data_IF_738433700758
#
_entry.id   IF_738433700758
#
_cell.length_a   1.000
_cell.length_b   1.000
_cell.length_c   1.000
_cell.angle_alpha   90.00
_cell.angle_beta   90.00
_cell.angle_gamma   90.00
#
_symmetry.space_group_name_H-M   'P 1'
#
loop_
_entity.id
_entity.type
_entity.pdbx_description
1 polymer ?
#
# COMPACT_ATOMS: atom_id res chain seq x y z
N UNK A 1 51.78 38.73 33.90
CA UNK A 1 50.77 38.50 33.16
C UNK A 1 50.10 36.83 32.47
N UNK A 2 49.24 36.28 32.89
CA UNK A 2 49.56 34.60 32.71
C UNK A 2 47.96 34.27 32.70
N UNK A 3 46.77 35.47 33.09
CA UNK A 3 45.26 35.12 32.51
C UNK A 3 44.68 35.28 32.07
N UNK A 4 45.56 36.53 31.08
CA UNK A 4 44.44 37.11 29.68
C UNK A 4 44.28 36.41 28.53
N UNK A 5 45.36 34.78 28.23
CA UNK A 5 45.14 34.08 26.85
C UNK A 5 44.36 32.98 27.53
N UNK A 6 43.82 32.68 28.23
CA UNK A 6 42.81 31.35 28.36
C UNK A 6 41.52 31.71 27.99
N UNK A 7 40.99 33.19 28.85
CA UNK A 7 39.59 33.60 28.27
C UNK A 7 39.57 33.55 26.96
N UNK A 8 40.66 34.08 26.19
CA UNK A 8 39.84 34.20 24.77
C UNK A 8 40.13 32.99 23.88
N UNK A 9 40.73 31.84 24.49
CA UNK A 9 40.59 30.72 23.83
C UNK A 9 38.98 29.90 23.82
N UNK A 10 38.84 30.20 24.68
CA UNK A 10 36.95 29.55 25.32
C UNK A 10 36.61 29.89 24.45
N UNK A 11 36.25 31.81 24.44
CA UNK A 11 35.50 32.27 23.45
C UNK A 11 35.42 32.13 22.20
N UNK A 12 36.70 31.91 21.14
CA UNK A 12 36.65 31.35 20.60
C UNK A 12 36.40 29.70 19.80
N UNK A 13 36.20 29.26 20.87
CA UNK A 13 35.44 27.51 20.92
C UNK A 13 34.00 27.84 21.02
N UNK A 14 33.43 28.34 21.40
CA UNK A 14 31.71 28.75 21.38
C UNK A 14 31.50 29.73 20.16
N UNK A 15 31.97 30.15 19.82
CA UNK A 15 31.84 31.26 18.41
C UNK A 15 31.86 30.41 17.10
N UNK A 16 32.83 29.43 17.10
CA UNK A 16 32.80 28.77 16.24
C UNK A 16 31.81 27.41 16.34
N UNK A 17 31.57 27.33 17.38
CA UNK A 17 30.13 25.83 17.35
C UNK A 17 29.01 26.64 16.76
N UNK A 18 28.96 28.34 17.23
CA UNK A 18 27.38 28.31 16.79
C UNK A 18 27.69 29.01 15.66
N UNK A 19 28.56 29.42 15.03
CA UNK A 19 28.40 29.32 13.66
C UNK A 19 28.39 27.81 12.76
N UNK A 20 28.87 27.49 13.13
CA UNK A 20 28.47 25.91 12.30
C UNK A 20 27.16 25.30 12.55
N UNK A 21 26.40 25.47 13.80
CA UNK A 21 25.18 24.97 13.84
C UNK A 21 24.25 26.02 13.19
N UNK A 22 24.58 27.29 12.69
CA UNK A 22 23.75 27.82 11.99
C UNK A 22 24.29 27.98 10.24
N UNK A 23 25.19 27.05 10.05
CA UNK A 23 25.24 26.65 8.70
C UNK A 23 24.96 25.33 8.76
N UNK A 24 24.27 24.32 9.05
CA UNK A 24 23.76 23.20 8.72
C UNK A 24 22.21 23.11 8.67
N UNK A 25 21.53 24.55 8.46
CA UNK A 25 20.24 24.88 8.41
C UNK A 25 20.02 25.02 6.89
N UNK A 26 20.97 25.25 6.21
CA UNK A 26 21.12 24.79 4.68
C UNK A 26 20.54 23.91 3.97
N UNK A 27 20.68 23.00 4.33
CA UNK A 27 20.70 21.33 3.74
C UNK A 27 19.33 21.15 3.70
N UNK A 28 18.11 21.51 4.14
CA UNK A 28 17.14 20.95 4.13
C UNK A 28 16.30 21.49 3.20
N UNK A 29 16.68 22.39 2.65
CA UNK A 29 15.78 23.67 1.34
C UNK A 29 15.83 23.32 0.24
N UNK A 30 16.53 21.97 -0.23
CA UNK A 30 16.78 21.90 -1.67
C UNK A 30 15.44 21.30 -2.43
N UNK A 31 14.56 21.00 -1.62
CA UNK A 31 12.99 20.01 -2.90
C UNK A 31 11.75 21.63 -2.91
N UNK A 32 11.91 22.74 -2.27
CA UNK A 32 10.92 23.80 -2.37
C UNK A 32 11.48 24.60 -2.98
N UNK A 33 12.24 25.36 -3.88
CA UNK A 33 12.48 26.49 -4.46
C UNK A 33 12.31 26.48 -5.22
N UNK A 34 11.11 26.46 -6.57
CA UNK A 34 10.66 26.97 -7.43
C UNK A 34 12.02 28.02 -8.29
N UNK A 35 12.81 27.98 -8.69
CA UNK A 35 13.47 29.12 -9.54
C UNK A 35 12.63 29.39 -10.49
N UNK A 36 11.50 30.14 -10.81
CA UNK A 36 11.30 30.67 -12.19
C UNK A 36 12.63 30.89 -13.53
N UNK A 37 12.91 29.37 -13.75
CA UNK A 37 13.86 29.49 -14.79
C UNK A 37 12.74 29.90 -16.21
N UNK A 38 12.83 30.82 -17.50
CA UNK A 38 12.49 31.01 -18.78
C UNK A 38 12.34 29.88 -19.40
N UNK A 39 12.36 28.56 -18.92
CA UNK A 39 12.29 27.16 -19.56
C UNK A 39 11.06 26.74 -18.79
N UNK A 40 9.90 26.28 -19.00
CA UNK A 40 8.64 26.06 -19.11
C UNK A 40 8.62 25.20 -17.91
N UNK A 41 7.86 24.94 -16.97
CA UNK A 41 7.48 24.29 -15.69
C UNK A 41 7.71 22.84 -15.56
N UNK A 42 8.63 22.55 -14.78
CA UNK A 42 9.05 20.94 -14.54
C UNK A 42 7.80 20.50 -13.26
N UNK A 43 6.92 20.11 -14.03
CA UNK A 43 6.23 19.14 -12.94
C UNK A 43 6.73 17.87 -12.93
N UNK A 44 6.26 17.03 -11.78
CA UNK A 44 6.68 15.92 -11.35
C UNK A 44 5.51 15.51 -11.33
N UNK A 45 5.31 13.93 -12.35
CA UNK A 45 4.27 13.08 -12.20
C UNK A 45 4.16 12.35 -11.11
N UNK A 46 3.04 12.29 -10.35
CA UNK A 46 2.46 11.44 -9.54
C UNK A 46 2.23 9.92 -9.82
N UNK A 47 3.29 9.06 -9.40
CA UNK A 47 2.80 7.72 -9.86
C UNK A 47 1.75 7.00 -8.28
N UNK A 48 0.25 7.37 -8.85
CA UNK A 48 -0.38 6.77 -7.59
C UNK A 48 -2.01 6.31 -7.85
N UNK A 49 -1.55 4.96 -7.57
CA UNK A 49 -2.83 3.76 -7.21
C UNK A 49 -3.65 3.86 -6.06
N UNK A 50 -4.25 3.73 -6.18
CA UNK A 50 -5.48 4.16 -4.67
C UNK A 50 -5.92 2.91 -4.75
N UNK A 51 -6.33 2.56 -3.10
CA UNK A 51 -7.38 1.26 -2.78
C UNK A 51 -8.18 2.19 -1.91
N UNK A 52 -9.79 1.59 -2.39
CA UNK A 52 -10.94 2.51 -1.76
C UNK A 52 -10.48 4.00 -1.95
N UNK A 53 -9.97 4.53 -2.44
CA UNK A 53 -10.19 5.75 -2.80
C UNK A 53 -8.63 6.59 -2.04
N UNK A 54 -7.72 5.46 -1.46
CA UNK A 54 -6.56 5.79 -0.24
C UNK A 54 -5.61 5.25 -1.25
N UNK A 55 -4.74 6.42 -1.12
CA UNK A 55 -3.43 5.69 -1.90
C UNK A 55 -2.52 4.81 -1.43
N UNK A 56 -2.05 3.88 -1.96
CA UNK A 56 -1.66 2.07 -2.14
C UNK A 56 -0.20 2.70 -1.00
N UNK A 57 -0.61 1.87 0.09
CA UNK A 57 0.90 2.21 0.93
C UNK A 57 1.49 0.39 0.75
N UNK A 58 2.65 0.33 1.37
CA UNK A 58 3.24 -0.45 0.87
C UNK A 58 3.15 -1.77 1.77
N UNK A 59 2.14 -2.40 1.43
CA UNK A 59 1.60 -4.21 2.29
C UNK A 59 0.25 -4.56 1.95
N UNK A 60 -0.45 -4.16 1.05
CA UNK A 60 -1.37 -4.56 0.47
C UNK A 60 -2.47 -4.78 1.55
N UNK A 61 -3.80 -5.56 1.28
CA UNK A 61 -5.05 -5.29 1.87
C UNK A 61 -4.80 -6.48 2.64
N UNK A 62 -5.58 -5.75 4.03
CA UNK A 62 -5.41 -6.54 5.22
C UNK A 62 -6.88 -6.77 5.84
N UNK A 63 -7.85 -8.04 6.13
CA UNK A 63 -9.27 -7.79 6.13
C UNK A 63 -9.04 -8.10 7.89
N UNK A 64 -9.93 -7.82 8.60
CA UNK A 64 -10.19 -8.44 10.10
C UNK A 64 -11.76 -9.38 9.65
N UNK A 65 -11.44 -10.51 10.21
CA UNK A 65 -12.62 -11.60 10.41
C UNK A 65 -13.97 -10.34 11.45
N UNK A 66 -15.03 -10.05 10.71
CA UNK A 66 -15.64 -9.16 11.25
C UNK A 66 -17.05 -10.26 11.34
N UNK A 67 -17.45 -11.56 10.77
CA UNK A 67 -18.69 -11.89 10.56
C UNK A 67 -18.10 -13.25 11.47
N UNK A 68 -19.05 -14.45 11.80
CA UNK A 68 -18.87 -15.36 11.83
C UNK A 68 -18.87 -16.07 10.63
N UNK A 69 -17.48 -17.24 10.66
CA UNK A 69 -17.44 -18.12 8.95
C UNK A 69 -18.62 -19.24 9.45
N UNK A 70 -19.58 -19.40 8.03
CA UNK A 70 -20.16 -20.47 8.85
C UNK A 70 -19.75 -21.44 7.14
N UNK A 71 -19.68 -22.81 7.77
CA UNK A 71 -19.09 -23.94 6.18
C UNK A 71 -19.98 -23.85 5.23
N UNK A 72 -21.10 -23.39 5.37
CA UNK A 72 -21.92 -23.40 3.79
C UNK A 72 -22.16 -21.33 3.37
N UNK A 73 -21.66 -20.43 3.92
CA UNK A 73 -21.63 -19.25 3.33
C UNK A 73 -20.07 -18.67 3.61
N UNK A 74 -19.69 -18.39 2.14
CA UNK A 74 -18.62 -17.51 2.51
C UNK A 74 -18.58 -16.02 2.63
N UNK A 75 -17.62 -15.65 3.30
CA UNK A 75 -17.55 -14.75 3.53
C UNK A 75 -16.67 -13.42 2.02
N UNK A 76 -17.69 -12.21 1.15
CA UNK A 76 -17.32 -11.66 0.56
C UNK A 76 -16.43 -10.57 0.87
N UNK A 77 -15.82 -10.32 0.38
CA UNK A 77 -15.03 -8.54 0.72
C UNK A 77 -15.02 -8.15 -0.69
N UNK A 78 -14.75 -6.91 -1.11
CA UNK A 78 -14.31 -5.93 -2.78
C UNK A 78 -12.94 -5.25 -1.88
N UNK A 79 -12.57 -5.05 -3.28
CA UNK A 79 -11.20 -4.30 -3.30
C UNK A 79 -11.30 -3.14 -4.88
N UNK A 80 -11.52 -2.14 -4.31
CA UNK A 80 -11.31 -1.18 -5.37
C UNK A 80 -10.00 -0.73 -5.57
N UNK A 81 -9.78 -0.75 -6.87
CA UNK A 81 -8.21 -0.20 -7.26
C UNK A 81 -8.37 0.50 -8.23
N UNK A 82 -7.34 1.78 -8.14
CA UNK A 82 -7.96 3.10 -9.44
C UNK A 82 -6.12 3.31 -9.65
N UNK A 83 -5.99 3.64 -11.00
CA UNK A 83 -4.68 4.23 -11.33
C UNK A 83 -4.65 5.52 -11.97
N UNK A 84 -5.08 6.54 -10.57
CA UNK A 84 -4.81 7.57 -10.12
C UNK A 84 -3.96 8.87 -10.53
N UNK A 85 -2.82 8.45 -11.33
CA UNK A 85 -2.06 9.13 -11.77
C UNK A 85 -2.27 10.36 -12.51
N UNK A 86 -1.12 10.88 -12.12
CA UNK A 86 -1.11 12.28 -13.26
C UNK A 86 -0.26 12.61 -14.09
N UNK A 87 0.32 11.28 -14.75
CA UNK A 87 1.55 11.32 -15.53
C UNK A 87 1.17 12.02 -17.05
N UNK A 88 1.21 12.89 -17.59
CA UNK A 88 1.36 13.34 -18.62
C UNK A 88 0.97 12.43 -20.02
N UNK A 89 1.44 11.48 -19.88
CA UNK A 89 1.43 10.00 -20.68
C UNK A 89 0.52 8.92 -20.79
N UNK A 90 -0.44 8.56 -21.16
CA UNK A 90 -1.01 7.07 -21.08
C UNK A 90 -0.28 6.30 -20.64
N UNK A 91 -0.43 4.91 -19.72
CA UNK A 91 0.04 4.04 -19.51
C UNK A 91 -0.88 3.01 -18.61
N UNK A 92 -0.89 1.96 -18.65
CA UNK A 92 -1.50 1.10 -17.89
C UNK A 92 -0.53 0.27 -17.09
N UNK A 93 -1.82 0.09 -15.74
CA UNK A 93 -0.58 -0.57 -14.96
C UNK A 93 -0.88 -2.12 -14.56
N UNK A 94 -0.61 -2.96 -14.60
CA UNK A 94 -0.77 -4.48 -13.91
C UNK A 94 -0.63 -4.33 -12.60
N UNK A 95 -2.07 -4.83 -11.94
CA UNK A 95 -2.45 -4.74 -10.88
C UNK A 95 -2.25 -6.28 -10.61
N UNK A 96 -1.93 -7.28 -9.16
CA UNK A 96 -1.87 -8.50 -8.98
C UNK A 96 -2.52 -8.10 -7.70
N UNK A 97 -3.33 -9.24 -7.38
CA UNK A 97 -3.69 -10.05 -5.99
C UNK A 97 -3.13 -10.89 -5.51
N UNK A 98 -1.91 -11.07 -5.01
CA UNK A 98 -1.43 -12.41 -4.55
C UNK A 98 -2.08 -13.14 -3.61
N UNK A 99 -1.52 -14.36 -3.47
CA UNK A 99 -1.92 -15.48 -2.21
C UNK A 99 -1.86 -14.82 -1.01
N UNK A 100 -3.48 -15.19 -0.60
CA UNK A 100 -3.25 -14.68 0.63
C UNK A 100 -2.43 -15.58 2.07
N UNK A 101 -1.90 -14.83 3.05
CA UNK A 101 -1.22 -15.30 4.25
C UNK A 101 -2.32 -14.71 5.20
N UNK A 102 -2.30 -15.98 5.93
CA UNK A 102 -3.18 -16.69 7.26
C UNK A 102 -2.42 -16.33 8.14
N UNK A 103 -3.12 -15.25 9.29
CA UNK A 103 -1.85 -14.80 10.24
C UNK A 103 -3.08 -14.04 11.77
N UNK A 104 -2.41 -14.03 12.43
CA UNK A 104 -3.00 -13.45 13.72
C UNK A 104 -4.19 -14.06 14.23
N UNK A 105 -3.84 -15.68 14.09
CA UNK A 105 -5.36 -16.22 14.34
C UNK A 105 -5.53 -16.75 16.05
N UNK A 106 -6.83 -16.51 15.94
CA UNK A 106 -7.06 -17.40 17.56
C UNK A 106 -6.68 -18.89 17.81
N UNK A 107 -6.47 -19.51 16.61
CA UNK A 107 -6.15 -20.55 16.52
C UNK A 107 -5.67 -21.26 15.38
N UNK A 108 -4.63 -21.94 15.57
CA UNK A 108 -4.22 -22.71 14.09
C UNK A 108 -5.21 -23.55 13.30
N UNK A 109 -5.92 -24.13 14.30
CA UNK A 109 -6.62 -24.95 13.71
C UNK A 109 -7.39 -24.54 12.59
N UNK A 110 -8.11 -22.89 12.85
CA UNK A 110 -8.75 -22.34 12.26
C UNK A 110 -8.13 -22.10 11.09
N UNK A 111 -6.81 -21.27 11.00
CA UNK A 111 -5.84 -21.09 9.96
C UNK A 111 -5.40 -22.62 8.85
N UNK A 112 -5.56 -23.66 9.21
CA UNK A 112 -5.39 -24.74 8.35
C UNK A 112 -7.16 -25.29 7.43
N UNK A 113 -7.91 -24.70 7.87
CA UNK A 113 -9.34 -24.85 7.37
C UNK A 113 -9.68 -23.56 6.78
N UNK A 114 -8.84 -23.04 6.89
CA UNK A 114 -9.50 -21.57 5.86
C UNK A 114 -9.25 -21.47 4.10
N UNK A 115 -9.49 -21.16 3.60
CA UNK A 115 -9.61 -20.58 2.59
C UNK A 115 -9.64 -19.93 1.82
N UNK A 116 -8.85 -18.91 1.02
CA UNK A 116 -9.04 -17.62 0.93
C UNK A 116 -8.33 -17.37 -0.49
N UNK A 117 -9.56 -16.72 -1.38
CA UNK A 117 -9.04 -16.87 -2.84
C UNK A 117 -9.42 -15.07 -3.17
N UNK A 118 -9.03 -14.68 -4.20
CA UNK A 118 -9.40 -13.61 -5.04
C UNK A 118 -9.59 -14.01 -6.51
N UNK A 119 -10.24 -12.86 -6.94
CA UNK A 119 -10.77 -12.66 -8.45
C UNK A 119 -11.23 -11.24 -8.93
N UNK A 120 -11.13 -10.95 -10.15
CA UNK A 120 -11.09 -9.64 -10.69
C UNK A 120 -13.03 -9.77 -10.68
N UNK A 121 -13.60 -8.97 -10.22
CA UNK A 121 -14.97 -8.07 -10.82
C UNK A 121 -15.75 -8.99 -11.80
N UNK A 122 -16.58 -9.39 -12.04
CA UNK A 122 -17.73 -9.27 -13.52
C UNK A 122 -17.96 -7.94 -13.87
N UNK A 123 -18.24 -8.22 -14.82
CA UNK A 123 -19.39 -6.95 -15.52
C UNK A 123 -20.09 -6.25 -14.72
N UNK A 124 -20.79 -7.54 -14.07
CA UNK A 124 -21.95 -7.32 -13.24
C UNK A 124 -21.55 -6.44 -11.89
N UNK A 125 -20.29 -6.65 -11.79
CA UNK A 125 -20.42 -5.91 -9.77
C UNK A 125 -20.03 -6.51 -8.51
N UNK A 126 -20.71 -7.64 -8.80
CA UNK A 126 -21.37 -8.58 -8.28
C UNK A 126 -20.03 -9.69 -7.68
N UNK A 127 -18.78 -10.15 -6.67
CA UNK A 127 -18.42 -10.87 -6.04
C UNK A 127 -18.82 -12.03 -6.27
N UNK A 128 -20.40 -12.49 -5.96
CA UNK A 128 -20.62 -13.69 -5.94
C UNK A 128 -20.47 -14.22 -7.10
N UNK A 129 -20.22 -13.82 -8.27
CA UNK A 129 -20.34 -14.36 -9.63
C UNK A 129 -18.57 -14.43 -10.23
N UNK A 130 -17.84 -14.00 -9.19
CA UNK A 130 -16.51 -14.40 -9.89
C UNK A 130 -15.68 -15.54 -9.88
N UNK A 131 -14.66 -15.09 -10.98
CA UNK A 131 -13.71 -16.58 -10.97
C UNK A 131 -12.97 -16.54 -10.14
N UNK A 132 -12.80 -17.32 -8.73
CA UNK A 132 -11.98 -17.07 -7.79
C UNK A 132 -10.77 -18.27 -8.49
N UNK A 133 -9.80 -17.59 -7.28
CA UNK A 133 -8.37 -18.65 -7.27
C UNK A 133 -7.83 -18.23 -6.71
N UNK A 134 -6.41 -18.39 -6.87
CA UNK A 134 -5.52 -18.30 -5.06
C UNK A 134 -5.04 -16.70 -5.63
N UNK A 135 -4.96 -16.19 -7.16
CA UNK A 135 -4.59 -15.37 -7.37
C UNK A 135 -4.84 -14.25 -8.69
N UNK A 136 -5.54 -12.93 -8.20
CA UNK A 136 -6.15 -12.46 -9.44
C UNK A 136 -5.26 -11.22 -9.60
N UNK A 137 -5.23 -10.71 -11.43
CA UNK A 137 -4.48 -9.58 -11.73
C UNK A 137 -5.63 -8.95 -12.82
N UNK A 138 -5.27 -7.72 -13.31
CA UNK A 138 -5.56 -6.88 -13.91
C UNK A 138 -5.28 -5.66 -15.02
N UNK A 139 -5.25 -5.16 -15.90
CA UNK A 139 -4.92 -3.97 -16.52
C UNK A 139 -5.41 -3.12 -16.38
N UNK A 140 -5.40 -1.71 -15.63
CA UNK A 140 -5.85 -0.64 -15.57
C UNK A 140 -5.19 0.43 -16.18
N UNK A 141 -5.81 0.87 -16.91
CA UNK A 141 -5.28 2.21 -18.00
C UNK A 141 -5.09 3.51 -16.86
N UNK A 142 -4.92 4.31 -16.98
CA UNK A 142 -4.26 5.85 -16.50
C UNK A 142 -5.77 6.23 -16.55
N UNK A 143 -6.50 6.69 -14.94
CA UNK A 143 -7.59 7.20 -15.31
C UNK A 143 -8.72 6.36 -14.68
N UNK A 144 -8.59 4.75 -15.36
CA UNK A 144 -9.88 3.93 -14.89
C UNK A 144 -9.35 3.14 -13.48
N UNK A 145 -10.59 2.23 -13.48
CA UNK A 145 -10.86 1.74 -11.81
C UNK A 145 -10.80 -0.28 -12.40
N UNK A 146 -10.72 -1.01 -11.25
CA UNK A 146 -10.99 -2.29 -11.38
C UNK A 146 -11.09 -2.14 -9.86
N UNK A 147 -11.96 -3.77 -9.74
CA UNK A 147 -12.76 -4.27 -8.34
C UNK A 147 -12.26 -5.62 -8.31
N UNK A 148 -11.69 -5.99 -7.22
CA UNK A 148 -11.03 -7.20 -6.69
C UNK A 148 -11.96 -7.40 -6.15
N UNK A 149 -12.61 -9.07 -5.91
CA UNK A 149 -13.12 -9.72 -5.40
C UNK A 149 -11.96 -10.75 -4.07
N UNK A 150 -12.87 -10.72 -2.77
CA UNK A 150 -11.93 -11.90 -1.83
C UNK A 150 -13.28 -12.32 -1.39
N UNK A 151 -12.96 -13.75 -1.86
CA UNK A 151 -13.72 -15.18 -1.26
C UNK A 151 -12.80 -15.71 0.26
N UNK A 152 -13.42 -15.33 1.19
CA UNK A 152 -13.09 -16.44 2.52
C UNK A 152 -14.08 -17.63 3.18
N UNK A 153 -13.77 -19.06 2.85
CA UNK A 153 -14.35 -19.59 3.17
C UNK A 153 -13.92 -21.02 3.83
N UNK A 154 -14.83 -21.83 4.80
CA UNK A 154 -14.39 -22.99 5.50
C UNK A 154 -14.89 -24.16 4.24
N UNK A 155 -14.52 -25.28 4.77
CA UNK A 155 -15.05 -26.98 4.13
C UNK A 155 -16.11 -26.96 4.86
N UNK A 156 -17.03 -27.60 3.89
CA UNK A 156 -18.36 -28.17 4.48
C UNK A 156 -18.44 -28.88 5.72
N UNK A 157 -17.21 -29.44 6.15
CA UNK A 157 -16.84 -30.63 7.10
C UNK A 157 -16.35 -29.83 7.97
N UNK A 158 -16.32 -28.26 8.10
CA UNK A 158 -15.24 -27.60 9.70
C UNK A 158 -16.02 -28.08 10.54
N UNK A 159 -15.34 -28.22 11.85
CA UNK A 159 -16.01 -28.39 12.70
C UNK A 159 -16.84 -26.92 13.13
N UNK A 160 -18.10 -26.91 14.52
CA UNK A 160 -18.90 -25.42 14.31
C UNK A 160 -18.02 -25.23 15.39
N UNK A 161 -16.75 -25.22 15.78
CA UNK A 161 -16.34 -24.62 16.69
C UNK A 161 -15.35 -23.54 16.54
N UNK A 162 -14.73 -24.27 15.31
CA UNK A 162 -14.28 -22.98 14.51
C UNK A 162 -15.09 -21.43 13.79
N UNK A 163 -16.19 -21.57 14.28
CA UNK A 163 -17.03 -20.20 13.52
C UNK A 163 -16.71 -19.08 14.71
N UNK A 164 -16.79 -19.45 16.08
CA UNK A 164 -16.20 -18.38 17.19
C UNK A 164 -14.86 -18.06 16.91
N UNK A 165 -14.20 -18.49 15.97
CA UNK A 165 -12.68 -18.25 15.98
C UNK A 165 -12.35 -17.00 15.29
N UNK A 166 -11.19 -16.28 15.24
CA UNK A 166 -10.91 -15.22 14.46
C UNK A 166 -9.75 -15.62 13.58
N UNK A 167 -9.30 -14.69 12.61
CA UNK A 167 -7.80 -14.86 11.95
C UNK A 167 -7.82 -13.26 11.42
N UNK A 168 -6.53 -13.18 10.80
CA UNK A 168 -6.15 -11.96 10.31
C UNK A 168 -6.05 -12.81 8.96
N UNK A 169 -6.41 -12.09 7.75
CA UNK A 169 -5.81 -12.17 6.21
C UNK A 169 -5.05 -11.21 6.04
N UNK A 170 -4.07 -11.31 5.11
CA UNK A 170 -3.60 -10.50 4.49
C UNK A 170 -3.16 -10.60 2.61
N UNK A 171 -3.26 -9.81 1.76
CA UNK A 171 -3.23 -10.56 0.34
C UNK A 171 -2.24 -9.24 0.16
N UNK A 172 -1.58 -9.79 -0.27
CA UNK A 172 0.22 -8.84 -0.81
C UNK A 172 -0.62 -8.14 -1.98
N UNK A 173 -0.64 -7.37 -2.68
CA UNK A 173 -0.97 -6.50 -3.66
C UNK A 173 -0.04 -5.35 -4.54
N UNK A 174 0.15 -5.43 -5.54
CA UNK A 174 1.13 -5.23 -6.78
C UNK A 174 0.52 -4.59 -7.62
N UNK A 175 1.58 -3.60 -7.64
CA UNK A 175 1.22 -2.51 -9.10
C UNK A 175 2.33 -2.35 -9.79
N UNK A 176 2.42 -2.54 -11.00
CA UNK A 176 3.58 -2.36 -12.21
C UNK A 176 3.44 -1.81 -13.47
N UNK A 177 3.87 -0.61 -13.67
CA UNK A 177 3.59 0.13 -14.92
C UNK A 177 4.39 -0.69 -16.12
N UNK A 178 3.02 -0.95 -16.82
CA UNK A 178 3.47 -1.77 -18.43
C UNK A 178 4.61 -1.28 -19.33
N UNK A 179 5.50 -1.49 -19.80
CA UNK A 179 6.18 -0.59 -20.84
C UNK A 179 4.83 -0.44 -21.45
N UNK A 180 5.40 0.87 -22.66
CA UNK A 180 4.76 1.35 -23.89
C UNK A 180 4.89 0.28 -24.35
N UNK A 181 3.89 0.09 -25.59
CA UNK A 181 4.60 -1.96 -26.68
C UNK A 181 5.01 -0.86 -27.62
N UNK A 182 5.98 -1.68 -28.66
CA UNK A 182 6.28 -1.46 -29.74
C UNK A 182 5.52 -0.54 -30.89
#
# INVERSE_FOLDING_TARGET
>A
MRTKKSLQLTALMLGAVSAGLLGVQGAWALWGVHAPSGAGTVRAADFRVELNGTPMDVGGVALQQEAALTPTTPLHASVHVANATDAGAPFTVEVVMGAASVGGTSSQVLADHLTVESAVAPSSGECAGADFGESASTHIAKGDAATFCLRVSLPDDAPATLQALSAGITLPLTATQLPLGP
#
